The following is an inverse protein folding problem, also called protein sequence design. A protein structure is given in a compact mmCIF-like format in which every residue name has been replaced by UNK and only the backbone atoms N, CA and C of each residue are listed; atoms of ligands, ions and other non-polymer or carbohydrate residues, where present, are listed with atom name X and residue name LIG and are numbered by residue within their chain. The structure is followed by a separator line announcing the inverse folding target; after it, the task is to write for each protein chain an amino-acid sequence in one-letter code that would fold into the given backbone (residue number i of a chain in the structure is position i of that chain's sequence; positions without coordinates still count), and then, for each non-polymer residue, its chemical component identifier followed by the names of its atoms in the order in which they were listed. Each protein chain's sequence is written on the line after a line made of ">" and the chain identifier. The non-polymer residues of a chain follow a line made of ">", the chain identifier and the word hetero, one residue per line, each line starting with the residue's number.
data_IF_559931824899
#
_entry.id   IF_559931824899
#
_cell.length_a   1.000
_cell.length_b   1.000
_cell.length_c   1.000
_cell.angle_alpha   90.00
_cell.angle_beta   90.00
_cell.angle_gamma   90.00
#
_symmetry.space_group_name_H-M   'P 1'
#
loop_
_entity.id
_entity.type
_entity.pdbx_description
1 polymer ?
#
# COMPACT_ATOMS: atom_id res chain seq x y z
N UNK A 1 1.49 -19.50 -1.36
CA UNK A 1 1.25 -18.48 -0.58
C UNK A 1 -0.36 -18.33 -1.72
N UNK A 2 -1.78 -18.67 -0.76
CA UNK A 2 -2.59 -17.91 -1.69
C UNK A 2 -2.70 -17.09 -2.21
N UNK A 3 -3.12 -16.69 -3.55
CA UNK A 3 -3.33 -15.03 -4.32
C UNK A 3 -4.08 -14.59 -4.11
N UNK A 4 -4.61 -13.35 -3.38
CA UNK A 4 -5.83 -12.29 -2.96
C UNK A 4 -6.16 -11.75 -4.83
N UNK A 5 -7.58 -11.89 -4.60
CA UNK A 5 -8.09 -11.31 -5.43
C UNK A 5 -8.11 -9.36 -5.94
N UNK A 6 -6.94 -9.26 -5.75
CA UNK A 6 -6.75 -8.03 -5.51
C UNK A 6 -6.58 -7.27 -6.91
N UNK A 7 -6.86 -8.34 -8.33
CA UNK A 7 -7.28 -7.40 -9.52
C UNK A 7 -9.09 -7.20 -9.56
N UNK A 8 -9.34 -5.80 -10.14
CA UNK A 8 -10.26 -5.54 -9.94
C UNK A 8 -10.66 -4.81 -8.95
N UNK A 9 -9.70 -4.91 -7.58
CA UNK A 9 -10.01 -4.03 -6.39
C UNK A 9 -9.62 -2.10 -6.82
N UNK A 10 -8.70 -2.14 -7.79
CA UNK A 10 -9.13 -0.63 -7.67
C UNK A 10 -8.24 0.09 -6.64
N UNK A 11 -7.68 -0.71 -5.67
CA UNK A 11 -6.93 -0.29 -4.09
C UNK A 11 -7.81 0.05 -3.31
N UNK A 12 -9.17 -0.33 -3.43
CA UNK A 12 -10.37 -0.07 -2.40
C UNK A 12 -10.01 -0.34 -0.89
N UNK A 13 -8.99 -1.36 -0.85
CA UNK A 13 -8.50 -1.44 0.67
C UNK A 13 -7.22 -0.60 0.94
N UNK A 14 -6.51 0.12 0.26
CA UNK A 14 -5.49 0.95 -0.10
C UNK A 14 -6.10 2.33 0.36
N UNK A 15 -5.55 2.13 2.07
CA UNK A 15 -5.69 3.45 2.88
C UNK A 15 -4.85 3.93 3.23
N UNK A 16 -5.04 4.65 4.22
CA UNK A 16 -3.94 5.67 5.33
C UNK A 16 -3.68 4.05 6.34
N UNK A 17 -2.07 3.54 6.03
CA UNK A 17 -1.45 2.51 6.45
C UNK A 17 -0.51 2.79 7.70
N UNK A 18 -0.50 2.41 8.88
CA UNK A 18 0.72 2.32 9.38
C UNK A 18 2.26 2.36 9.31
N UNK A 19 3.17 3.16 9.47
CA UNK A 19 4.33 2.58 8.61
C UNK A 19 5.45 2.31 9.80
N UNK A 20 6.22 1.72 9.76
CA UNK A 20 7.57 1.63 11.07
C UNK A 20 9.08 2.39 10.04
N UNK A 21 9.71 3.34 10.96
CA UNK A 21 10.76 3.93 10.41
C UNK A 21 11.43 3.60 9.33
N UNK A 22 11.75 2.25 9.51
CA UNK A 22 12.87 1.39 7.84
C UNK A 22 11.60 1.22 6.69
N UNK A 23 10.10 0.93 7.04
CA UNK A 23 9.36 1.56 5.83
C UNK A 23 9.56 2.74 4.98
N UNK A 24 9.29 3.74 6.48
CA UNK A 24 9.31 5.52 5.51
C UNK A 24 10.77 5.43 5.00
N UNK A 25 11.73 5.06 5.57
CA UNK A 25 13.17 5.03 4.79
C UNK A 25 13.29 4.56 3.41
N UNK A 26 12.62 3.26 3.55
CA UNK A 26 12.46 2.56 2.35
C UNK A 26 11.84 2.91 1.30
N UNK A 27 10.57 3.66 1.37
CA UNK A 27 9.85 3.94 0.55
C UNK A 27 10.00 5.26 -0.29
N UNK A 28 10.83 6.11 0.69
CA UNK A 28 11.22 7.28 0.41
C UNK A 28 12.27 7.29 -0.54
N UNK A 29 13.09 6.25 -0.70
CA UNK A 29 14.34 5.76 -1.65
C UNK A 29 13.68 5.28 -3.17
N UNK A 30 12.33 4.43 -2.54
CA UNK A 30 11.73 3.77 -4.20
C UNK A 30 10.96 5.09 -4.53
N UNK A 31 10.93 5.74 -4.25
CA UNK A 31 9.96 7.08 -4.62
C UNK A 31 10.76 7.91 -5.13
N UNK A 32 12.31 8.18 -5.10
CA UNK A 32 13.14 8.80 -5.34
C UNK A 32 13.92 8.20 -6.63
N UNK A 33 13.91 6.60 -6.41
CA UNK A 33 14.27 5.73 -7.58
C UNK A 33 13.24 6.02 -8.94
N UNK A 34 11.77 6.64 -8.59
CA UNK A 34 10.59 5.87 -9.45
C UNK A 34 11.19 7.00 -10.40
N UNK A 35 10.89 6.44 -12.08
CA UNK A 35 10.98 7.37 -12.77
C UNK A 35 9.92 9.00 -12.93
N UNK A 36 10.37 9.85 -13.41
CA UNK A 36 9.41 11.13 -13.17
C UNK A 36 8.08 10.52 -14.19
N UNK A 37 8.63 10.20 -15.35
CA UNK A 37 6.99 9.62 -15.97
C UNK A 37 5.92 8.56 -15.13
N UNK A 38 6.43 8.03 -14.63
CA UNK A 38 5.94 7.26 -13.95
C UNK A 38 5.03 8.08 -12.02
N UNK A 39 5.71 8.68 -11.89
CA UNK A 39 5.28 9.71 -10.88
C UNK A 39 4.22 10.47 -11.16
N UNK A 40 4.26 11.36 -12.30
CA UNK A 40 3.29 11.99 -12.61
C UNK A 40 1.92 11.08 -13.91
N UNK A 41 2.19 10.02 -13.95
CA UNK A 41 1.13 8.71 -14.27
C UNK A 41 0.24 8.62 -13.10
N UNK A 42 0.98 8.49 -11.61
CA UNK A 42 0.11 8.17 -10.64
C UNK A 42 -0.37 9.42 -10.27
N UNK A 43 0.15 10.34 -10.60
CA UNK A 43 -0.41 11.71 -9.33
C UNK A 43 -1.74 12.29 -10.68
N UNK A 44 -2.12 12.12 -11.80
CA UNK A 44 -2.91 12.57 -12.74
C UNK A 44 -4.15 11.56 -12.94
N UNK A 45 -4.02 10.48 -11.96
CA UNK A 45 -5.14 9.42 -12.03
C UNK A 45 -6.40 10.05 -10.87
N UNK A 46 -7.59 9.68 -11.64
CA UNK A 46 -8.80 10.44 -10.81
C UNK A 46 -9.41 9.05 -10.12
N UNK A 47 -9.01 9.29 -8.48
CA UNK A 47 -9.21 8.46 -7.30
C UNK A 47 -9.89 9.22 -6.07
N UNK A 48 -10.62 8.26 -5.66
CA UNK A 48 -11.13 8.52 -4.76
C UNK A 48 -10.41 9.31 -3.40
N UNK A 49 -11.28 10.28 -2.59
CA UNK A 49 -10.64 10.85 -1.85
C UNK A 49 -9.49 9.68 -0.22
N UNK A 50 -8.71 9.87 0.05
CA UNK A 50 -8.49 9.01 1.13
C UNK A 50 -7.74 7.38 0.44
N UNK A 51 -7.87 7.35 -1.04
CA UNK A 51 -7.04 5.99 -1.25
C UNK A 51 -5.37 6.20 -1.19
N UNK A 52 -4.68 5.13 -1.60
CA UNK A 52 -3.58 4.97 -1.67
C UNK A 52 -2.62 5.54 -2.66
N UNK A 53 -1.72 6.95 -2.44
CA UNK A 53 -1.42 7.81 -3.88
C UNK A 53 -0.38 6.66 -4.86
N UNK A 54 0.54 5.59 -4.02
CA UNK A 54 1.46 4.48 -4.59
C UNK A 54 0.50 3.93 -5.46
N UNK A 55 -0.88 3.52 -5.35
CA UNK A 55 -1.49 2.52 -6.07
C UNK A 55 -1.97 3.13 -7.72
N UNK A 56 -1.77 2.01 -8.65
CA UNK A 56 -1.65 2.76 -9.81
C UNK A 56 -3.43 1.96 -10.71
N UNK A 57 -4.28 2.92 -10.16
CA UNK A 57 -5.51 2.34 -10.58
C UNK A 57 -5.64 1.90 -12.31
N UNK A 58 -4.66 2.68 -12.98
CA UNK A 58 -4.72 2.08 -14.68
C UNK A 58 -4.25 0.51 -14.78
N UNK A 59 -2.49 0.58 -14.45
CA UNK A 59 -2.33 -0.95 -14.50
C UNK A 59 -3.07 -1.57 -13.25
N UNK A 60 -3.70 -1.19 -12.27
CA UNK A 60 -4.36 -2.23 -10.98
C UNK A 60 -3.39 -2.91 -10.32
N UNK A 61 -2.32 -2.14 -9.78
CA UNK A 61 -1.08 -2.37 -9.53
C UNK A 61 -0.69 -1.34 -8.34
N UNK A 62 0.03 -2.05 -7.17
CA UNK A 62 0.60 -1.61 -6.24
C UNK A 62 1.64 -0.99 -7.46
N UNK A 63 2.26 0.45 -6.95
CA UNK A 63 3.48 1.04 -7.46
C UNK A 63 4.87 0.94 -7.20
N UNK A 64 5.01 0.72 -5.64
CA UNK A 64 5.78 0.50 -5.07
C UNK A 64 5.67 -0.79 -4.35
N UNK A 65 4.99 -1.82 -4.80
CA UNK A 65 5.01 -3.32 -4.30
C UNK A 65 6.49 -4.06 -3.54
N UNK A 66 7.59 -3.93 -4.24
CA UNK A 66 8.63 -4.13 -3.55
C UNK A 66 9.42 -3.96 -1.99
N UNK A 67 8.56 -2.65 -1.69
CA UNK A 67 8.62 -2.12 -0.66
C UNK A 67 7.43 -1.93 0.15
N UNK A 68 6.42 -2.63 0.22
CA UNK A 68 4.99 -2.41 0.79
C UNK A 68 5.40 -2.98 2.08
N UNK A 69 4.64 -1.61 3.14
CA UNK A 69 4.47 -2.00 4.43
C UNK A 69 4.21 -3.26 4.64
N UNK A 70 4.47 -3.65 6.01
CA UNK A 70 4.26 -4.95 6.38
C UNK A 70 3.07 -5.59 6.78
N UNK A 71 2.18 -4.71 7.20
CA UNK A 71 0.51 -4.27 7.29
C UNK A 71 -0.16 -4.87 6.28
N UNK A 72 0.63 -4.13 5.06
CA UNK A 72 0.16 -4.14 3.52
C UNK A 72 0.54 -5.55 3.00
N UNK A 73 1.37 -6.48 3.31
CA UNK A 73 1.55 -7.76 2.99
C UNK A 73 0.77 -8.37 3.63
N UNK A 74 0.75 -8.29 4.73
CA UNK A 74 -0.12 -9.16 5.73
C UNK A 74 -1.80 -8.95 5.34
N UNK A 75 -2.07 -8.22 5.26
CA UNK A 75 -3.32 -8.16 4.23
C UNK A 75 -4.15 -8.69 3.85
N UNK A 76 -4.79 -9.45 4.22
CA UNK A 76 -5.88 -10.49 3.57
C UNK A 76 -5.30 -11.99 3.97
N UNK A 77 -4.63 -12.21 4.98
CA UNK A 77 -3.81 -13.47 5.35
C UNK A 77 -4.10 -13.55 6.74
N UNK A 78 -4.54 -12.83 7.37
CA UNK A 78 -4.38 -12.60 8.77
C UNK A 78 -6.11 -12.64 9.35
N UNK A 79 -6.22 -13.43 10.70
CA UNK A 79 -7.74 -12.75 10.86
C UNK A 79 -8.46 -11.73 10.97
N UNK A 80 -7.21 -10.82 11.71
CA UNK A 80 -8.22 -9.53 11.96
C UNK A 80 -7.62 -8.16 10.74
N UNK A 81 -6.83 -8.74 9.39
CA UNK A 81 -7.07 -8.22 8.50
C UNK A 81 -7.77 -8.91 7.34
N UNK A 82 -8.43 -8.72 7.60
CA UNK A 82 -9.70 -9.44 6.20
C UNK A 82 -9.92 -8.53 4.72
N UNK A 83 -9.84 -9.75 3.93
CA UNK A 83 -9.86 -9.07 2.79
C UNK A 83 -11.79 -9.26 2.31
N UNK A 84 -12.45 -8.32 2.25
CA UNK A 84 -13.77 -8.70 2.13
C UNK A 84 -14.24 -9.38 0.88
N UNK A 85 -13.40 -9.24 -0.16
CA UNK A 85 -13.20 -10.34 -1.58
C UNK A 85 -13.03 -11.61 -1.49
N UNK A 86 -12.11 -12.14 -0.54
CA UNK A 86 -12.08 -13.23 0.02
C UNK A 86 -11.57 -13.90 1.30
N UNK A 87 -12.67 -13.33 1.98
CA UNK A 87 -12.32 -13.89 3.70
C UNK A 87 -11.76 -15.24 4.07
N UNK A 88 -12.16 -16.28 3.32
CA UNK A 88 -11.15 -17.70 3.44
C UNK A 88 -10.18 -17.75 3.61
N UNK A 89 -9.17 -16.66 2.51
CA UNK A 89 -7.81 -16.77 2.86
C UNK A 89 -7.08 -16.01 4.37
N UNK A 90 -8.08 -15.72 4.67
CA UNK A 90 -7.60 -14.81 6.19
C UNK A 90 -7.28 -16.19 7.55
N UNK A 91 -6.26 -17.12 7.16
CA UNK A 91 -6.05 -18.32 8.13
C UNK A 91 -4.98 -18.20 9.06
N UNK A 92 -4.13 -17.15 8.78
CA UNK A 92 -2.98 -17.06 9.42
C UNK A 92 -3.98 -16.57 11.19
N UNK A 93 -2.94 -16.54 12.38
CA UNK A 93 -3.29 -15.92 13.35
C UNK A 93 -3.60 -14.46 13.40
N UNK A 94 -3.51 -14.01 14.24
CA UNK A 94 -3.67 -12.36 14.53
C UNK A 94 -2.75 -11.67 13.58
N UNK A 95 -2.40 -10.65 13.20
CA UNK A 95 -1.34 -10.16 13.15
C UNK A 95 -1.20 -8.58 13.78
N UNK A 96 0.08 -8.98 14.43
CA UNK A 96 0.73 -7.77 16.01
C UNK A 96 1.83 -7.44 14.75
N UNK A 97 1.94 -5.72 14.81
CA UNK A 97 3.20 -5.07 14.82
C UNK A 97 3.89 -4.66 15.97
N UNK A 98 5.11 -5.79 15.21
CA UNK A 98 6.38 -6.20 16.30
C UNK A 98 7.40 -4.65 16.70
N UNK A 99 7.33 -3.76 15.49
CA UNK A 99 8.06 -2.52 15.36
C UNK A 99 7.01 -1.29 15.96
N UNK A 100 7.53 -0.19 16.53
CA UNK A 100 7.24 0.82 17.32
C UNK A 100 6.29 2.16 15.89
N UNK A 101 5.50 2.07 14.94
CA UNK A 101 4.80 2.70 14.17
C UNK A 101 5.56 3.94 14.36
N UNK A 102 5.62 4.60 13.13
CA UNK A 102 6.66 5.91 13.16
C UNK A 102 5.43 6.68 12.20
N UNK A 103 4.71 6.65 11.60
CA UNK A 103 3.54 7.61 10.96
C UNK A 103 2.83 7.09 10.48
N UNK A 104 1.88 7.55 9.39
CA UNK A 104 0.79 7.15 8.52
C UNK A 104 1.46 7.13 6.68
N UNK A 105 1.50 5.82 6.30
CA UNK A 105 1.95 6.46 4.41
C UNK A 105 1.43 7.41 3.82
N UNK A 106 0.04 7.43 4.11
CA UNK A 106 -1.01 8.56 3.27
C UNK A 106 -0.75 10.13 3.61
N UNK A 107 0.01 9.96 4.85
CA UNK A 107 0.15 11.61 5.42
C UNK A 107 1.58 12.06 5.43
N UNK A 108 2.76 10.92 5.26
CA UNK A 108 3.91 11.16 5.17
C UNK A 108 4.62 11.49 3.79
N UNK A 109 3.65 10.95 2.87
CA UNK A 109 4.33 10.90 1.67
C UNK A 109 2.85 11.64 0.37
N UNK A 110 3.03 12.78 -0.23
CA UNK A 110 2.15 12.85 -0.75
C UNK A 110 2.39 13.43 -2.33
N UNK A 111 1.57 14.25 -2.74
CA UNK A 111 2.35 14.31 -4.27
C UNK A 111 3.14 15.47 -4.24
N UNK A 112 3.43 16.07 -3.16
CA UNK A 112 4.71 17.12 -3.37
C UNK A 112 6.09 16.24 -3.18
N UNK A 113 6.19 14.86 -2.76
CA UNK A 113 7.24 13.77 -2.19
C UNK A 113 7.37 13.25 -4.33
N UNK A 114 6.64 13.66 -4.83
CA UNK A 114 6.88 12.86 -6.62
C UNK A 114 7.47 14.31 -7.33
N UNK A 115 7.80 15.13 -6.86
CA UNK A 115 9.01 16.18 -7.50
C UNK A 115 10.31 16.20 -7.42
#
# INVERSE_FOLDING_TARGET
>A
MESLPCKGCRGLCCGPVPVTEQELKSIKKKIKSMPHKIRLELENQDRYPGTCIFYDLVKDRCGIHSVRPSICRAFGLYKNLICFRKPDAARAGNWNVEEITAGLLSVDYTWKDFK
#
